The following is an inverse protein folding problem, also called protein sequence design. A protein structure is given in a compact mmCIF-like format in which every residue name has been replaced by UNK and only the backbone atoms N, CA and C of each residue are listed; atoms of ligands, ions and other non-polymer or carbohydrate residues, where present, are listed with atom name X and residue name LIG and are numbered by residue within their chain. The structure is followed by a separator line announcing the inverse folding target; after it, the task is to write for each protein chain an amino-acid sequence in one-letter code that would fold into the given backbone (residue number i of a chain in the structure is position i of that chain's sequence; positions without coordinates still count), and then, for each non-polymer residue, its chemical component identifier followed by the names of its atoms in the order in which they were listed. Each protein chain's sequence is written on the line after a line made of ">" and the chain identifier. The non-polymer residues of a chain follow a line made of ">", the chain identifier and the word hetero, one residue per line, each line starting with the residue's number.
data_IF_947768955200
#
_entry.id   IF_947768955200
#
_cell.length_a   1.000
_cell.length_b   1.000
_cell.length_c   1.000
_cell.angle_alpha   90.00
_cell.angle_beta   90.00
_cell.angle_gamma   90.00
#
_symmetry.space_group_name_H-M   'P 1'
#
loop_
_entity.id
_entity.type
_entity.pdbx_description
1 polymer ?
#
# COMPACT_ATOMS: atom_id res chain seq x y z
N UNK A 1 -23.75 -20.06 4.58
CA UNK A 1 -24.83 -19.33 3.81
C UNK A 1 -23.49 -18.82 2.13
N UNK A 2 -22.94 -19.47 1.44
CA UNK A 2 -22.17 -18.77 0.86
C UNK A 2 -22.21 -17.32 0.23
N UNK A 3 -21.72 -16.70 -0.11
CA UNK A 3 -21.70 -15.32 -0.74
C UNK A 3 -22.33 -15.50 -1.89
N UNK A 4 -22.05 -16.40 -2.80
CA UNK A 4 -23.10 -16.26 -3.89
C UNK A 4 -24.25 -16.82 -4.19
N UNK A 5 -24.53 -17.68 -3.19
CA UNK A 5 -26.28 -17.51 -2.68
C UNK A 5 -26.66 -15.84 -2.54
N UNK A 6 -26.46 -15.78 -1.74
CA UNK A 6 -26.83 -14.58 -1.06
C UNK A 6 -27.05 -13.61 -2.29
N UNK A 7 -26.97 -13.60 -3.25
CA UNK A 7 -26.05 -12.46 -4.72
C UNK A 7 -27.67 -12.61 -5.50
N UNK A 8 -27.37 -14.40 -5.57
CA UNK A 8 -29.10 -14.88 -6.67
C UNK A 8 -30.11 -14.89 -5.82
N UNK A 9 -30.23 -15.04 -4.97
CA UNK A 9 -31.70 -14.37 -4.02
C UNK A 9 -31.79 -13.05 -4.07
N UNK A 10 -31.15 -12.09 -4.14
CA UNK A 10 -31.23 -10.70 -3.85
C UNK A 10 -32.17 -10.13 -5.41
N UNK A 11 -31.12 -11.24 -6.73
CA UNK A 11 -31.67 -10.97 -8.20
C UNK A 11 -33.12 -11.21 -8.08
N UNK A 12 -33.95 -12.22 -7.66
CA UNK A 12 -35.14 -12.76 -7.90
C UNK A 12 -36.28 -12.27 -7.29
N UNK A 13 -35.91 -11.15 -6.40
CA UNK A 13 -36.98 -10.10 -5.49
C UNK A 13 -37.41 -8.86 -6.33
N UNK A 14 -36.41 -8.61 -6.61
CA UNK A 14 -36.30 -7.16 -7.75
C UNK A 14 -37.48 -7.16 -9.19
N UNK A 15 -37.92 -8.65 -9.41
CA UNK A 15 -38.42 -8.64 -10.75
C UNK A 15 -40.32 -8.90 -10.25
N UNK A 16 -40.62 -8.61 -9.29
CA UNK A 16 -41.99 -8.46 -9.31
C UNK A 16 -42.89 -7.19 -7.93
N UNK A 17 -42.89 -6.06 -8.78
CA UNK A 17 -43.84 -5.27 -8.07
C UNK A 17 -43.84 -4.41 -9.13
N UNK A 18 -44.80 -4.14 -10.36
CA UNK A 18 -45.59 -3.37 -10.85
C UNK A 18 -46.76 -2.90 -10.05
N UNK A 19 -46.71 -1.70 -9.68
CA UNK A 19 -48.02 -0.95 -9.72
C UNK A 19 -48.17 0.62 -9.42
N UNK A 20 -49.18 1.08 -10.33
CA UNK A 20 -49.38 2.55 -10.26
C UNK A 20 -49.87 3.41 -9.40
N UNK A 21 -48.50 4.37 -8.74
CA UNK A 21 -49.69 5.24 -7.34
C UNK A 21 -48.90 6.27 -8.00
N UNK A 22 -49.47 7.43 -7.96
CA UNK A 22 -49.11 8.79 -7.96
C UNK A 22 -48.73 9.15 -6.66
N UNK A 23 -47.49 9.95 -6.15
CA UNK A 23 -47.08 9.89 -5.31
C UNK A 23 -46.58 11.69 -5.65
N UNK A 24 -46.70 12.85 -4.83
CA UNK A 24 -46.46 14.31 -4.90
C UNK A 24 -45.15 14.65 -4.85
N UNK A 25 -44.73 15.87 -5.77
CA UNK A 25 -43.61 16.79 -5.90
C UNK A 25 -43.53 16.77 -4.45
N UNK A 26 -42.09 16.79 -3.81
CA UNK A 26 -41.51 17.31 -3.33
C UNK A 26 -40.12 17.76 -4.14
N UNK A 27 -40.19 18.44 -4.64
CA UNK A 27 -38.99 19.34 -5.26
C UNK A 27 -38.57 20.45 -4.95
N UNK A 28 -37.49 20.81 -3.89
CA UNK A 28 -37.07 22.12 -3.54
C UNK A 28 -35.92 21.68 -2.78
N UNK A 29 -35.10 22.17 -3.36
CA UNK A 29 -33.40 22.79 -3.05
C UNK A 29 -32.07 21.26 -2.62
N UNK A 30 -31.77 20.91 -3.28
CA UNK A 30 -30.41 21.38 -3.82
C UNK A 30 -29.70 21.86 -5.14
N UNK A 31 -29.37 22.77 -5.04
CA UNK A 31 -28.38 23.31 -5.89
C UNK A 31 -27.14 22.64 -5.90
N UNK A 32 -27.21 21.43 -6.80
CA UNK A 32 -26.12 20.67 -7.13
C UNK A 32 -24.79 22.06 -8.20
N UNK A 33 -24.19 22.16 -7.24
CA UNK A 33 -23.07 23.01 -7.90
C UNK A 33 -22.22 22.44 -8.71
N UNK A 34 -22.31 22.90 -10.38
CA UNK A 34 -21.71 22.11 -11.59
C UNK A 34 -19.96 22.13 -11.00
N UNK A 35 -19.92 21.49 -10.70
CA UNK A 35 -18.21 20.55 -9.87
C UNK A 35 -17.80 19.29 -10.26
N UNK A 36 -19.07 18.57 -10.81
CA UNK A 36 -18.78 17.02 -11.56
C UNK A 36 -17.75 17.12 -12.50
N UNK A 37 -16.91 17.17 -12.59
CA UNK A 37 -15.90 16.39 -13.50
C UNK A 37 -16.40 14.90 -13.42
N UNK A 38 -17.23 14.69 -14.60
CA UNK A 38 -17.47 13.38 -14.86
C UNK A 38 -16.69 12.83 -15.10
N UNK A 39 -15.81 11.55 -14.08
CA UNK A 39 -15.01 10.81 -14.41
C UNK A 39 -15.26 9.77 -15.58
N UNK A 40 -14.93 10.56 -16.69
CA UNK A 40 -14.98 9.92 -18.13
C UNK A 40 -13.40 8.82 -18.03
N UNK A 41 -14.48 7.15 -17.47
CA UNK A 41 -13.93 6.26 -17.73
C UNK A 41 -13.48 5.65 -19.52
N UNK A 42 -12.69 6.27 -19.99
CA UNK A 42 -12.04 6.49 -21.48
C UNK A 42 -12.18 4.74 -21.92
N UNK A 43 -13.40 4.60 -21.97
CA UNK A 43 -13.38 2.65 -22.61
C UNK A 43 -12.49 2.43 -23.66
N UNK A 44 -12.00 3.53 -24.91
CA UNK A 44 -11.85 3.71 -26.09
C UNK A 44 -10.30 3.41 -25.59
N UNK A 45 -9.56 2.17 -25.70
CA UNK A 45 -8.86 1.15 -26.16
C UNK A 45 -7.40 1.66 -26.40
N UNK A 46 -7.01 3.05 -26.60
CA UNK A 46 -5.80 3.67 -26.39
C UNK A 46 -4.80 3.74 -25.20
N UNK A 47 -5.03 4.10 -23.54
CA UNK A 47 -4.48 4.02 -23.12
C UNK A 47 -3.60 2.70 -22.93
N UNK A 48 -2.28 2.52 -21.92
CA UNK A 48 -1.96 1.31 -21.98
C UNK A 48 -0.62 1.62 -20.47
N UNK A 49 -0.91 0.48 -19.51
CA UNK A 49 -0.49 0.79 -17.99
C UNK A 49 1.21 0.58 -18.75
N UNK A 50 1.56 1.49 -18.73
CA UNK A 50 3.71 1.71 -18.61
C UNK A 50 4.29 1.66 -17.56
N UNK A 51 4.90 0.58 -16.82
CA UNK A 51 6.02 0.36 -15.83
C UNK A 51 7.24 0.91 -15.83
N UNK A 52 7.30 1.44 -15.44
CA UNK A 52 9.12 1.66 -15.27
C UNK A 52 9.48 1.46 -13.94
N UNK A 53 11.16 1.22 -13.46
CA UNK A 53 11.39 1.03 -12.27
C UNK A 53 12.97 1.99 -12.34
N UNK A 54 13.21 2.28 -11.01
CA UNK A 54 14.30 2.55 -10.90
C UNK A 54 15.26 2.39 -9.54
N UNK A 55 16.72 1.73 -9.60
CA UNK A 55 17.80 1.61 -7.73
C UNK A 55 17.78 2.57 -7.37
N UNK A 56 17.50 2.72 -6.07
CA UNK A 56 17.74 4.04 -5.40
C UNK A 56 18.52 3.82 -3.88
N UNK A 57 19.27 4.30 -3.07
CA UNK A 57 19.79 4.58 -2.11
C UNK A 57 18.73 5.36 -1.19
N UNK A 58 18.26 4.58 -0.13
CA UNK A 58 17.63 5.58 0.94
C UNK A 58 18.67 5.74 2.28
N UNK A 59 19.35 6.81 2.52
CA UNK A 59 19.75 7.46 3.86
C UNK A 59 19.19 7.63 5.34
N UNK A 60 19.40 6.44 5.96
CA UNK A 60 18.37 6.19 7.43
C UNK A 60 19.56 7.99 8.28
N UNK A 61 18.13 8.23 8.81
CA UNK A 61 18.58 9.60 9.97
C UNK A 61 19.19 8.77 10.72
N UNK A 62 19.43 7.88 11.58
CA UNK A 62 20.26 6.75 12.43
C UNK A 62 20.79 5.73 12.10
N UNK A 63 22.10 4.95 12.47
CA UNK A 63 22.04 4.10 12.26
C UNK A 63 21.12 2.80 12.33
N UNK A 64 20.97 2.02 11.57
CA UNK A 64 20.15 0.70 12.32
C UNK A 64 20.73 -0.17 12.95
N UNK A 65 20.63 -0.85 13.66
CA UNK A 65 21.12 -1.75 14.18
C UNK A 65 20.37 -2.95 14.54
N UNK A 66 20.69 -4.63 14.62
CA UNK A 66 19.72 -5.35 15.34
C UNK A 66 20.51 -6.29 15.58
N UNK A 67 21.08 -7.49 16.14
CA UNK A 67 21.47 -8.22 16.53
C UNK A 67 22.66 -8.97 15.10
N UNK A 68 22.14 -9.03 14.03
CA UNK A 68 22.41 -9.65 12.94
C UNK A 68 23.57 -8.94 11.79
N UNK A 69 22.83 -7.80 12.27
CA UNK A 69 23.52 -6.66 11.15
C UNK A 69 23.24 -4.90 11.76
N UNK A 70 23.98 -4.27 10.79
CA UNK A 70 24.04 -2.49 11.07
C UNK A 70 24.15 -1.96 9.83
N UNK A 71 23.38 -0.93 9.80
CA UNK A 71 23.29 -0.03 8.50
C UNK A 71 23.08 1.06 8.66
N UNK A 72 23.26 2.04 7.69
CA UNK A 72 23.10 3.53 7.77
C UNK A 72 22.13 3.78 6.52
N UNK A 73 22.50 3.19 5.63
CA UNK A 73 21.78 2.97 4.02
C UNK A 73 20.69 1.59 3.74
N UNK A 74 19.59 2.05 2.98
CA UNK A 74 18.97 0.59 2.51
C UNK A 74 18.80 0.85 1.34
N UNK A 75 19.32 -0.14 0.43
CA UNK A 75 18.78 -0.46 -0.92
C UNK A 75 17.42 -0.67 -0.84
N UNK A 76 16.96 0.17 -2.26
CA UNK A 76 15.88 -0.13 -2.74
C UNK A 76 15.39 -0.08 -3.85
N UNK A 77 14.25 -0.47 -4.76
CA UNK A 77 13.74 -0.09 -5.94
C UNK A 77 12.72 0.67 -6.24
N UNK A 78 12.33 1.88 -6.67
CA UNK A 78 11.10 2.43 -6.19
C UNK A 78 10.62 1.45 -8.16
N UNK A 79 9.30 1.60 -8.21
CA UNK A 79 8.27 1.00 -9.11
C UNK A 79 7.30 2.25 -9.31
N UNK A 80 7.14 2.62 -10.99
CA UNK A 80 6.07 3.53 -11.31
C UNK A 80 5.22 2.71 -12.20
N UNK A 81 3.51 3.01 -12.15
CA UNK A 81 3.06 2.56 -13.20
C UNK A 81 2.41 3.94 -13.21
N UNK A 82 2.59 3.83 -15.07
CA UNK A 82 1.65 5.47 -15.55
C UNK A 82 0.43 4.71 -16.00
N UNK A 83 -0.59 5.44 -16.39
CA UNK A 83 -1.58 5.46 -17.06
C UNK A 83 -3.10 6.32 -17.02
N UNK A 84 -3.29 6.56 -18.07
CA UNK A 84 -4.26 7.55 -18.85
C UNK A 84 -4.18 9.34 -17.66
N UNK A 85 -2.45 9.57 -17.51
CA UNK A 85 -2.62 10.72 -16.79
C UNK A 85 -2.21 10.81 -15.52
N UNK A 86 -2.82 9.35 -14.35
CA UNK A 86 -1.93 8.79 -13.60
C UNK A 86 -1.07 8.51 -13.03
N UNK A 87 -0.46 8.47 -11.72
CA UNK A 87 0.28 7.43 -11.47
C UNK A 87 0.66 6.73 -10.68
N UNK A 88 0.91 5.81 -10.16
CA UNK A 88 0.74 4.54 -9.14
C UNK A 88 2.65 4.40 -8.70
N UNK A 89 2.85 4.36 -7.47
CA UNK A 89 4.26 4.11 -6.87
C UNK A 89 3.84 2.91 -6.20
N UNK A 90 5.25 2.34 -5.85
CA UNK A 90 5.50 1.24 -5.59
C UNK A 90 7.05 1.09 -4.93
N UNK A 91 7.45 0.32 -3.99
CA UNK A 91 8.74 0.12 -3.89
C UNK A 91 8.84 -1.18 -2.90
N UNK A 92 10.06 -1.31 -3.86
CA UNK A 92 10.32 -3.25 -3.59
C UNK A 92 11.52 -3.05 -2.02
N UNK A 93 10.91 -3.50 -0.98
CA UNK A 93 12.00 -3.42 0.07
C UNK A 93 13.02 -4.54 0.17
N UNK A 94 14.18 -4.69 0.48
CA UNK A 94 14.73 -6.19 0.39
C UNK A 94 15.71 -6.50 1.72
N UNK A 95 14.98 -6.60 2.74
CA UNK A 95 15.49 -7.01 3.98
C UNK A 95 16.10 -8.57 3.79
N UNK A 96 17.94 -8.08 4.36
CA UNK A 96 18.83 -9.01 4.17
C UNK A 96 18.01 -10.67 4.49
N UNK A 97 17.35 -11.27 5.34
CA UNK A 97 16.65 -12.37 4.96
C UNK A 97 15.93 -13.01 4.36
N UNK A 98 15.47 -11.62 3.11
CA UNK A 98 14.85 -12.36 1.80
C UNK A 98 15.76 -12.76 0.62
N UNK A 99 16.72 -13.01 1.28
CA UNK A 99 17.62 -13.24 0.10
C UNK A 99 17.50 -12.32 -1.64
N UNK A 100 16.97 -11.10 -1.52
CA UNK A 100 16.97 -10.46 -2.89
C UNK A 100 17.74 -9.79 -2.66
N UNK A 101 18.00 -8.91 -3.83
CA UNK A 101 18.63 -7.92 -4.06
C UNK A 101 18.46 -7.13 -5.31
N UNK A 102 18.68 -5.87 -5.04
CA UNK A 102 18.56 -4.81 -6.10
C UNK A 102 18.61 -5.32 -7.67
N UNK A 103 19.60 -6.44 -7.96
CA UNK A 103 19.78 -7.02 -9.38
C UNK A 103 18.73 -8.00 -9.36
N UNK A 104 18.12 -8.58 -8.78
CA UNK A 104 16.82 -9.75 -8.98
C UNK A 104 16.09 -9.22 -8.76
N UNK A 105 15.56 -7.83 -8.20
CA UNK A 105 14.39 -6.81 -7.95
C UNK A 105 14.04 -6.36 -9.59
N UNK A 106 15.66 -5.87 -9.94
CA UNK A 106 15.06 -5.56 -11.51
C UNK A 106 15.12 -6.30 -11.96
N UNK A 107 15.81 -7.45 -12.71
CA UNK A 107 15.73 -8.71 -13.38
C UNK A 107 14.20 -9.12 -13.29
N UNK A 108 13.39 -9.14 -12.16
CA UNK A 108 11.99 -9.45 -12.32
C UNK A 108 11.24 -8.65 -12.86
N UNK A 109 10.98 -6.81 -12.83
CA UNK A 109 10.64 -5.92 -13.15
C UNK A 109 11.16 -6.08 -14.55
N UNK A 110 11.49 -6.28 -15.46
CA UNK A 110 12.11 -6.35 -16.87
C UNK A 110 11.17 -7.63 -17.54
N UNK A 111 10.66 -8.40 -16.76
CA UNK A 111 9.61 -9.38 -17.17
C UNK A 111 8.34 -8.90 -17.15
N UNK A 112 8.08 -7.95 -16.58
CA UNK A 112 6.37 -7.49 -16.26
C UNK A 112 6.18 -6.49 -17.72
N UNK A 113 4.99 -7.22 -18.29
CA UNK A 113 4.64 -6.40 -18.83
C UNK A 113 2.91 -6.35 -18.15
N UNK A 114 2.63 -5.15 -18.33
CA UNK A 114 1.29 -4.62 -17.85
C UNK A 114 0.48 -3.92 -19.34
N UNK A 115 0.98 -3.91 -20.10
CA UNK A 115 0.66 -3.36 -21.75
C UNK A 115 -0.64 -4.28 -21.77
N UNK A 116 0.00 -5.60 -22.02
CA UNK A 116 -1.59 -7.11 -22.55
C UNK A 116 -3.00 -6.62 -21.26
N UNK A 117 -3.07 -5.97 -20.41
CA UNK A 117 -4.34 -5.59 -19.41
C UNK A 117 -5.00 -4.14 -19.91
N UNK A 118 -6.60 -4.52 -19.88
CA UNK A 118 -7.26 -3.35 -20.49
C UNK A 118 -6.95 -2.20 -20.14
N UNK A 119 -6.95 -2.20 -18.44
CA UNK A 119 -6.85 -1.35 -17.33
C UNK A 119 -6.63 -1.73 -16.40
N UNK A 120 -6.50 -0.93 -15.42
CA UNK A 120 -5.55 -0.97 -13.87
C UNK A 120 -7.08 -1.83 -13.11
N UNK A 121 -8.41 -1.81 -13.22
CA UNK A 121 -8.89 -2.25 -12.44
C UNK A 121 -8.97 -3.93 -12.50
N UNK A 122 -8.39 -4.75 -13.53
CA UNK A 122 -8.51 -6.04 -13.69
C UNK A 122 -7.62 -6.25 -12.16
N UNK A 123 -7.44 -6.03 -10.91
CA UNK A 123 -6.48 -6.18 -10.13
C UNK A 123 -6.07 -7.56 -10.18
N UNK A 124 -7.04 -8.03 -9.82
CA UNK A 124 -7.32 -9.92 -9.72
C UNK A 124 -6.07 -10.59 -10.98
N UNK A 125 -6.52 -10.85 -11.73
CA UNK A 125 -5.98 -10.85 -13.13
C UNK A 125 -4.55 -10.43 -13.16
N UNK A 126 -4.19 -9.29 -12.94
CA UNK A 126 -2.75 -8.68 -13.32
C UNK A 126 -2.02 -9.56 -11.74
N UNK A 127 -2.50 -9.60 -10.70
CA UNK A 127 -1.62 -9.89 -9.92
C UNK A 127 -1.79 -10.81 -9.99
N UNK A 128 -2.51 -11.98 -10.42
CA UNK A 128 -2.23 -13.36 -10.74
C UNK A 128 -1.08 -13.50 -11.81
N UNK A 129 -1.23 -12.82 -12.90
CA UNK A 129 -0.14 -13.08 -14.22
C UNK A 129 1.23 -12.35 -13.34
N UNK A 130 1.11 -11.55 -12.59
CA UNK A 130 2.68 -11.23 -11.46
C UNK A 130 3.21 -12.61 -11.29
N UNK A 131 2.35 -13.35 -10.31
CA UNK A 131 2.27 -14.04 -9.70
C UNK A 131 3.31 -15.65 -10.44
N UNK A 132 2.58 -15.36 -11.39
CA UNK A 132 3.28 -16.63 -12.53
C UNK A 132 3.84 -16.61 -13.19
N UNK A 133 4.96 -15.50 -13.08
CA UNK A 133 6.07 -15.15 -13.64
C UNK A 133 7.34 -15.43 -13.19
N UNK A 134 7.38 -16.12 -12.00
CA UNK A 134 8.35 -16.93 -10.92
C UNK A 134 7.67 -17.39 -9.94
N UNK A 135 8.36 -17.85 -9.10
CA UNK A 135 8.33 -18.49 -7.44
C UNK A 135 9.39 -17.88 -6.93
N UNK A 136 8.94 -17.13 -6.31
CA UNK A 136 9.48 -16.30 -4.94
C UNK A 136 9.29 -14.74 -5.39
N UNK A 137 10.49 -14.00 -5.13
CA UNK A 137 10.56 -12.31 -6.25
C UNK A 137 10.04 -11.24 -5.23
N UNK A 138 9.66 -11.71 -3.97
CA UNK A 138 8.13 -11.21 -3.65
C UNK A 138 8.40 -9.61 -3.40
N UNK A 139 9.87 -9.29 -3.09
CA UNK A 139 10.05 -7.75 -3.51
C UNK A 139 9.72 -7.29 -4.38
N UNK A 140 9.93 -7.95 -5.37
CA UNK A 140 9.67 -6.93 -6.24
C UNK A 140 7.78 -7.05 -7.22
N UNK A 141 7.42 -8.15 -6.59
CA UNK A 141 6.02 -8.72 -6.44
C UNK A 141 4.94 -7.70 -5.69
N UNK A 142 5.95 -6.97 -4.52
CA UNK A 142 4.86 -6.00 -3.52
C UNK A 142 4.72 -4.43 -4.19
N UNK A 143 6.13 -4.74 -4.84
CA UNK A 143 6.40 -3.23 -5.57
C UNK A 143 5.68 -2.97 -6.29
N UNK A 144 4.73 -4.32 -7.23
CA UNK A 144 4.05 -3.89 -8.42
C UNK A 144 2.35 -3.39 -7.74
N UNK A 145 2.41 -4.56 -6.82
CA UNK A 145 0.69 -4.93 -6.20
C UNK A 145 0.26 -3.25 -5.67
N UNK A 146 1.55 -3.29 -4.84
CA UNK A 146 1.56 -1.44 -4.14
C UNK A 146 1.79 -0.19 -5.01
N UNK A 147 2.31 -0.63 -6.58
CA UNK A 147 1.68 0.89 -7.38
C UNK A 147 0.53 0.58 -8.13
N UNK A 148 0.36 -0.79 -8.39
CA UNK A 148 -1.68 -0.87 -8.76
C UNK A 148 -2.55 0.01 -8.30
N UNK A 149 -2.52 -0.80 -6.72
CA UNK A 149 -3.19 -0.07 -5.71
C UNK A 149 -3.14 1.30 -5.46
N UNK A 150 -2.07 1.93 -5.91
CA UNK A 150 -1.84 3.54 -5.72
C UNK A 150 -2.17 4.11 -6.53
N UNK A 151 -2.10 3.65 -8.17
CA UNK A 151 -2.68 4.44 -9.31
C UNK A 151 -4.52 3.88 -9.06
N UNK A 152 -4.80 2.58 -9.11
CA UNK A 152 -5.92 2.75 -8.48
C UNK A 152 -7.06 3.36 -7.37
N UNK A 153 -6.28 4.06 -6.61
CA UNK A 153 -6.93 4.70 -5.80
C UNK A 153 -6.85 5.79 -6.15
N UNK A 154 -5.63 6.60 -6.87
CA UNK A 154 -5.89 7.94 -7.38
C UNK A 154 -6.65 7.91 -8.48
N UNK A 155 -7.22 6.80 -9.56
CA UNK A 155 -8.38 7.34 -10.66
C UNK A 155 -9.45 7.17 -10.00
N UNK A 156 -9.63 6.67 -8.99
CA UNK A 156 -11.04 6.27 -8.20
C UNK A 156 -11.06 7.79 -7.41
N UNK A 157 -10.00 8.58 -6.67
CA UNK A 157 -10.17 9.69 -6.01
C UNK A 157 -10.67 9.44 -4.43
N UNK A 158 -10.21 7.82 -4.39
CA UNK A 158 -10.42 7.56 -2.89
C UNK A 158 -9.72 6.50 -2.26
N UNK A 159 -9.43 6.74 -0.67
CA UNK A 159 -8.08 5.51 -0.42
C UNK A 159 -8.91 4.53 -0.01
N UNK A 160 -8.22 3.15 0.19
CA UNK A 160 -8.16 2.05 -0.21
C UNK A 160 -8.86 1.60 1.33
N UNK A 161 -8.96 2.34 2.55
CA UNK A 161 -9.74 2.42 3.20
C UNK A 161 -11.40 2.42 3.14
N UNK A 162 -11.45 3.60 2.59
CA UNK A 162 -12.86 3.79 2.23
C UNK A 162 -13.39 3.25 1.06
N UNK A 163 -12.76 2.45 0.52
CA UNK A 163 -13.64 1.67 -0.68
C UNK A 163 -13.77 0.61 0.27
N UNK A 164 -13.31 0.15 1.05
CA UNK A 164 -13.41 -1.46 1.73
C UNK A 164 -13.92 -1.18 3.02
N UNK A 165 -14.29 0.06 3.22
CA UNK A 165 -15.86 0.00 4.20
C UNK A 165 -15.06 0.54 5.76
N UNK A 166 -13.80 0.49 5.79
CA UNK A 166 -12.88 0.75 6.77
C UNK A 166 -13.15 1.91 7.81
N UNK A 167 -13.43 1.64 9.19
CA UNK A 167 -13.06 3.10 9.90
C UNK A 167 -11.61 3.38 10.53
N UNK A 168 -10.82 4.23 9.86
CA UNK A 168 -9.53 4.98 10.29
C UNK A 168 -9.33 4.99 11.97
N UNK A 169 -10.53 5.51 12.55
CA UNK A 169 -10.39 5.57 14.17
C UNK A 169 -10.38 4.44 14.45
N UNK A 170 -10.86 2.67 14.29
CA UNK A 170 -10.73 1.78 14.87
C UNK A 170 -8.57 1.08 14.57
N UNK A 171 -8.04 1.58 13.60
CA UNK A 171 -6.63 1.26 13.59
C UNK A 171 -5.82 1.48 14.96
N UNK A 172 -4.98 0.53 14.86
CA UNK A 172 -4.25 0.41 15.78
C UNK A 172 -3.08 1.27 16.19
N UNK A 173 -2.23 2.15 17.28
CA UNK A 173 -0.98 2.63 17.39
C UNK A 173 -0.13 2.19 16.56
N UNK A 174 0.54 3.02 15.39
CA UNK A 174 2.17 2.48 14.81
C UNK A 174 2.67 2.65 16.12
N UNK A 175 3.67 1.53 15.61
CA UNK A 175 5.18 1.20 16.79
C UNK A 175 6.25 1.88 15.62
N UNK A 176 7.19 2.67 16.60
CA UNK A 176 8.46 2.78 16.43
C UNK A 176 9.51 2.31 16.50
N UNK A 177 10.50 1.92 16.03
CA UNK A 177 11.84 1.05 16.49
C UNK A 177 12.84 1.48 17.02
N UNK A 178 13.10 1.25 18.34
CA UNK A 178 14.50 1.52 18.34
C UNK A 178 15.56 0.26 17.98
N UNK A 179 16.58 0.68 17.62
CA UNK A 179 17.59 0.11 16.84
C UNK A 179 18.59 -0.24 18.13
N UNK A 180 19.37 -1.61 18.15
CA UNK A 180 20.70 -1.51 19.19
C UNK A 180 21.56 -0.49 19.09
N UNK A 181 21.99 0.24 20.30
CA UNK A 181 22.87 1.52 20.21
C UNK A 181 23.58 1.60 21.56
N UNK A 182 24.30 2.50 21.88
CA UNK A 182 24.70 2.70 23.36
C UNK A 182 23.93 3.95 24.05
N UNK A 183 23.65 3.68 25.37
CA UNK A 183 22.34 4.33 25.86
C UNK A 183 22.56 6.06 25.81
N UNK A 184 23.21 6.52 26.00
CA UNK A 184 23.26 7.67 24.92
C UNK A 184 21.92 8.23 23.28
N UNK A 185 22.43 7.32 22.41
CA UNK A 185 21.80 7.19 21.96
C UNK A 185 20.28 6.16 21.67
N UNK A 186 20.28 5.75 22.14
CA UNK A 186 18.95 5.08 22.56
C UNK A 186 18.07 6.15 23.21
N UNK A 187 18.88 6.71 23.88
CA UNK A 187 17.98 7.99 24.92
C UNK A 187 17.40 9.24 24.37
N UNK A 188 18.58 9.50 22.68
CA UNK A 188 18.39 10.69 22.34
C UNK A 188 17.07 10.24 21.06
N UNK A 189 17.64 8.74 20.70
CA UNK A 189 16.73 8.37 19.71
C UNK A 189 14.98 8.55 20.24
N UNK A 190 14.61 7.79 21.53
CA UNK A 190 13.56 8.17 22.19
C UNK A 190 13.17 8.78 22.58
N UNK A 191 13.84 10.46 23.09
CA UNK A 191 13.14 11.76 22.86
C UNK A 191 12.91 11.64 21.80
N UNK A 192 13.41 11.95 21.02
CA UNK A 192 12.53 12.38 19.10
C UNK A 192 11.53 11.78 19.11
N UNK A 193 11.01 10.71 19.41
CA UNK A 193 10.20 10.13 18.71
C UNK A 193 9.16 9.85 20.29
N UNK A 194 9.11 9.83 21.51
CA UNK A 194 8.58 9.69 22.56
C UNK A 194 6.80 10.42 22.67
N UNK A 195 7.52 11.97 21.90
CA UNK A 195 5.66 12.65 21.98
C UNK A 195 4.94 12.38 20.90
N UNK A 196 5.39 11.76 19.70
CA UNK A 196 4.86 10.96 18.67
C UNK A 196 4.21 9.74 18.49
N UNK A 197 5.22 8.80 19.10
CA UNK A 197 4.51 7.02 19.21
C UNK A 197 4.29 6.91 20.39
N UNK A 198 2.86 6.27 20.69
CA UNK A 198 2.59 5.71 21.83
C UNK A 198 3.04 3.87 22.36
N UNK A 199 3.38 3.88 21.38
CA UNK A 199 4.46 2.02 21.33
C UNK A 199 5.75 2.29 20.42
N UNK A 200 6.76 1.77 21.56
CA UNK A 200 8.29 1.82 20.95
C UNK A 200 8.43 0.47 20.83
N UNK A 201 8.58 -0.25 19.78
CA UNK A 201 9.52 -1.52 19.50
C UNK A 201 10.75 -1.61 19.63
N UNK A 202 11.19 -2.20 20.75
CA UNK A 202 12.69 -2.27 20.81
C UNK A 202 13.48 -3.20 19.95
N UNK A 203 14.65 -3.14 19.35
CA UNK A 203 15.31 -4.61 19.04
C UNK A 203 16.26 -5.18 20.11
N UNK A 204 16.59 -6.56 20.64
CA UNK A 204 16.96 -6.95 21.90
C UNK A 204 17.91 -8.27 20.71
N UNK A 205 18.90 -8.88 21.72
CA UNK A 205 20.22 -9.92 21.46
C UNK A 205 20.90 -9.34 21.59
N UNK A 206 21.58 -8.85 23.00
CA UNK A 206 22.90 -8.21 23.26
C UNK A 206 23.09 -8.09 24.34
N UNK A 207 24.13 -8.77 25.46
CA UNK A 207 24.60 -8.63 26.64
C UNK A 207 23.59 -7.34 27.64
N UNK A 208 23.80 -6.07 27.17
CA UNK A 208 22.88 -5.35 27.46
C UNK A 208 21.46 -4.93 27.57
N UNK A 209 20.88 -6.01 27.41
CA UNK A 209 19.34 -5.78 26.18
C UNK A 209 18.61 -5.32 28.08
N UNK A 210 19.15 -5.70 29.28
CA UNK A 210 18.34 -4.86 30.37
C UNK A 210 18.97 -3.33 30.62
N UNK A 211 20.27 -3.31 30.35
CA UNK A 211 19.97 -1.35 30.66
C UNK A 211 19.84 -0.82 29.77
N UNK A 212 19.58 -1.01 28.34
CA UNK A 212 19.01 -0.47 27.15
C UNK A 212 17.47 -0.53 27.57
N UNK A 213 16.82 -0.72 28.24
CA UNK A 213 15.34 -0.70 28.53
C UNK A 213 14.94 0.11 29.60
N UNK A 214 16.31 0.08 30.06
CA UNK A 214 16.41 0.79 31.38
C UNK A 214 16.40 2.15 31.11
N UNK A 215 17.85 2.82 30.03
CA UNK A 215 17.55 3.65 29.23
C UNK A 215 16.54 4.49 28.66
N UNK A 216 15.43 3.40 27.58
CA UNK A 216 14.47 3.66 27.10
C UNK A 216 13.66 4.84 28.02
N UNK A 217 13.70 4.08 29.20
CA UNK A 217 12.35 3.87 30.67
C UNK A 217 12.81 5.56 31.60
N UNK A 218 13.99 6.10 31.16
CA UNK A 218 14.10 7.05 32.10
C UNK A 218 13.82 8.11 31.07
N UNK A 219 13.65 8.21 29.94
CA UNK A 219 12.86 9.01 29.07
C UNK A 219 11.26 9.41 29.25
#
# INVERSE_FOLDING_TARGET
>A
MKRREFLKKGALAAAGAGLIGSAPTLAKGLELTEDNKSVNFNVNGRARMKLSFEPYELKLKHVFTVSSFSRSTTPDVQVRIDYDGYTGYGEASMPPYLGQSVESVCTFLKKVNLEQFPDPFCLDDILTYIDSLSPGDSAAKAAVDIALHDLVGKIIGAPWHRMLGLNPLKTPNTTYTIGIDTDEMVKLKTREVAGQFKILKVKLGTPRDREMIRAIREV
#
